data_IF_454832508321
#
_entry.id   IF_454832508321
#
_cell.length_a   1.000
_cell.length_b   1.000
_cell.length_c   1.000
_cell.angle_alpha   90.00
_cell.angle_beta   90.00
_cell.angle_gamma   90.00
#
_symmetry.space_group_name_H-M   'P 1'
#
loop_
_entity.id
_entity.type
_entity.pdbx_description
1 polymer ?
#
# COMPACT_ATOMS: atom_id res chain seq x y z
N UNK A 1 4.32 14.04 -14.84
CA UNK A 1 3.67 13.36 -13.60
C UNK A 1 4.87 12.04 -12.59
N UNK A 2 5.70 11.56 -13.76
CA UNK A 2 6.68 10.49 -12.53
C UNK A 2 7.56 11.26 -11.98
N UNK A 3 8.41 12.23 -11.91
CA UNK A 3 8.73 13.26 -11.05
C UNK A 3 8.07 13.49 -9.70
N UNK A 4 6.85 13.70 -9.90
CA UNK A 4 5.70 14.24 -9.03
C UNK A 4 5.09 13.29 -8.31
N UNK A 5 4.59 12.16 -8.94
CA UNK A 5 4.20 10.62 -8.06
C UNK A 5 5.06 9.70 -8.96
N UNK A 6 6.13 9.40 -8.29
CA UNK A 6 6.78 8.02 -9.05
C UNK A 6 6.67 6.81 -8.45
N UNK A 7 6.90 5.86 -9.50
CA UNK A 7 6.09 4.48 -9.17
C UNK A 7 4.44 4.86 -9.29
N UNK A 8 4.11 5.64 -9.72
CA UNK A 8 2.08 5.70 -9.38
C UNK A 8 1.66 4.60 -10.56
N UNK A 9 0.79 4.03 -9.83
CA UNK A 9 -0.14 3.07 -10.41
C UNK A 9 -1.57 3.39 -9.68
N UNK A 10 -2.27 3.33 -10.69
CA UNK A 10 -3.97 2.39 -11.08
C UNK A 10 -4.03 1.20 -10.78
N UNK A 11 -4.67 0.89 -9.38
CA UNK A 11 -4.89 -0.43 -8.99
C UNK A 11 -6.66 -0.70 -9.10
N UNK A 12 -7.38 -0.15 -9.12
CA UNK A 12 -8.72 0.48 -9.22
C UNK A 12 -9.41 1.72 -9.59
N UNK A 13 -10.23 1.82 -9.54
CA UNK A 13 -11.29 3.14 -9.73
C UNK A 13 -10.81 3.81 -8.51
N UNK A 14 -10.65 3.22 -7.56
CA UNK A 14 -11.02 3.95 -5.96
C UNK A 14 -9.46 3.67 -5.29
N UNK A 15 -8.87 2.79 -5.84
CA UNK A 15 -7.62 2.79 -5.29
C UNK A 15 -6.04 3.28 -6.09
N UNK A 16 -5.19 3.84 -5.82
CA UNK A 16 -3.73 4.30 -6.26
C UNK A 16 -3.15 4.31 -5.39
N UNK A 17 -1.71 3.47 -5.93
CA UNK A 17 -0.08 3.43 -5.37
C UNK A 17 0.67 4.16 -6.04
N UNK A 18 2.19 4.21 -5.11
CA UNK A 18 3.05 5.07 -5.76
C UNK A 18 4.10 5.14 -4.31
N UNK A 19 5.08 5.83 -4.63
CA UNK A 19 6.43 6.00 -3.93
C UNK A 19 5.73 7.20 -2.98
N UNK A 20 6.94 8.18 -2.82
CA UNK A 20 6.51 9.24 -2.21
C UNK A 20 6.17 10.04 -2.67
N UNK A 21 5.12 11.31 -3.19
CA UNK A 21 4.68 12.39 -3.58
C UNK A 21 5.76 13.92 -3.77
N UNK A 22 5.84 14.08 -4.39
CA UNK A 22 6.42 15.47 -3.97
C UNK A 22 5.12 16.82 -3.61
N UNK A 23 5.38 17.71 -2.86
CA UNK A 23 3.95 18.75 -2.87
C UNK A 23 3.16 19.19 -4.11
N UNK A 24 3.69 19.50 -5.41
CA UNK A 24 3.13 19.14 -6.25
C UNK A 24 2.33 18.00 -6.37
N UNK A 25 2.65 16.89 -6.11
CA UNK A 25 1.85 15.36 -6.49
C UNK A 25 0.98 15.35 -5.54
N UNK A 26 1.10 15.55 -4.19
CA UNK A 26 0.22 16.07 -3.42
C UNK A 26 -1.28 17.10 -4.20
N UNK A 27 -0.98 17.96 -4.55
CA UNK A 27 -1.56 18.75 -5.45
C UNK A 27 -2.56 17.58 -6.66
N UNK A 28 -1.61 16.75 -7.25
CA UNK A 28 -2.32 16.30 -8.09
C UNK A 28 -3.24 15.15 -8.01
N UNK A 29 -2.60 14.65 -6.75
CA UNK A 29 -3.63 13.68 -6.34
C UNK A 29 -4.89 14.30 -5.30
N UNK A 30 -5.23 15.25 -4.92
CA UNK A 30 -6.05 16.10 -4.81
C UNK A 30 -7.18 16.46 -6.09
N UNK A 31 -6.33 17.00 -6.92
CA UNK A 31 -6.86 17.04 -7.97
C UNK A 31 -7.89 15.99 -8.73
N UNK A 32 -7.37 14.63 -8.95
CA UNK A 32 -7.53 13.15 -9.01
C UNK A 32 -9.27 13.28 -8.26
N UNK A 33 -9.50 13.25 -6.94
CA UNK A 33 -10.24 13.18 -6.27
C UNK A 33 -10.05 12.58 -5.36
N UNK A 34 -8.83 11.77 -4.71
CA UNK A 34 -7.81 11.30 -3.72
C UNK A 34 -8.64 11.79 -2.63
N UNK A 35 -9.32 11.29 -1.64
CA UNK A 35 -9.83 11.57 -0.24
C UNK A 35 -8.98 11.29 0.79
N UNK A 36 -8.44 9.86 0.48
CA UNK A 36 -7.55 9.13 1.91
C UNK A 36 -6.32 9.07 1.37
N UNK A 37 -4.76 9.80 1.81
CA UNK A 37 -3.59 9.46 1.45
C UNK A 37 -3.06 8.24 2.98
N UNK A 38 -2.50 7.29 2.43
CA UNK A 38 -1.79 6.30 3.38
C UNK A 38 -0.71 6.67 3.25
N UNK A 39 0.17 6.56 4.58
CA UNK A 39 2.07 6.97 4.83
C UNK A 39 2.23 5.47 5.42
N UNK A 40 2.91 4.70 4.63
CA UNK A 40 3.45 3.08 5.13
C UNK A 40 4.86 3.79 5.70
N UNK A 41 5.24 4.71 5.73
CA UNK A 41 6.77 4.90 6.36
C UNK A 41 6.58 5.08 7.77
N UNK A 42 5.43 5.77 8.16
CA UNK A 42 5.61 6.03 9.25
C UNK A 42 4.76 7.40 9.35
N UNK A 43 4.25 8.19 10.87
CA UNK A 43 3.65 9.28 11.15
C UNK A 43 4.33 10.83 10.63
N UNK A 44 4.43 11.18 9.43
CA UNK A 44 5.27 12.07 9.50
C UNK A 44 4.47 14.02 9.42
N UNK A 45 4.15 14.54 10.46
CA UNK A 45 3.59 16.02 10.64
C UNK A 45 3.87 16.55 9.32
N UNK A 46 4.71 16.92 8.80
CA UNK A 46 5.50 17.55 7.65
C UNK A 46 4.25 17.34 6.19
N UNK A 47 3.82 15.99 6.49
CA UNK A 47 3.23 15.64 5.42
C UNK A 47 1.55 15.76 5.46
N UNK A 48 1.38 15.23 7.21
CA UNK A 48 -0.08 15.54 7.25
C UNK A 48 -0.74 16.86 6.97
N UNK A 49 0.17 18.03 7.46
CA UNK A 49 0.18 19.28 7.22
C UNK A 49 -0.48 19.53 5.76
N UNK A 50 0.07 18.69 4.64
CA UNK A 50 0.02 19.34 3.42
C UNK A 50 -1.45 18.33 3.15
N UNK A 51 -1.10 17.38 3.37
CA UNK A 51 -2.36 16.44 3.01
C UNK A 51 -3.88 16.92 3.54
N UNK A 52 -3.89 17.29 4.69
CA UNK A 52 -5.07 17.80 4.98
C UNK A 52 -5.66 19.48 4.57
N UNK A 53 -4.35 20.47 4.44
CA UNK A 53 -4.62 21.43 3.84
C UNK A 53 -5.01 21.12 2.52
N UNK A 54 -4.91 20.41 2.00
CA UNK A 54 -5.27 19.88 0.69
C UNK A 54 -6.64 19.39 0.41
N UNK A 55 -7.19 18.90 1.58
CA UNK A 55 -8.86 18.36 1.67
C UNK A 55 -8.63 17.22 1.59
N UNK A 56 -7.55 16.45 1.90
CA UNK A 56 -7.41 15.23 1.83
C UNK A 56 -7.32 14.39 3.41
N UNK A 57 -7.70 13.53 3.70
CA UNK A 57 -7.56 12.64 5.07
C UNK A 57 -5.92 11.81 5.23
N UNK A 58 -5.07 12.34 6.07
CA UNK A 58 -3.88 11.28 6.24
C UNK A 58 -3.89 10.26 7.23
N UNK A 59 -3.48 8.85 6.63
CA UNK A 59 -3.68 7.82 7.82
C UNK A 59 -1.95 7.55 7.88
N UNK A 60 -1.58 7.32 8.84
CA UNK A 60 -0.15 6.58 9.20
C UNK A 60 -0.39 4.90 9.43
N UNK A 61 0.01 4.13 8.53
CA UNK A 61 0.01 2.81 8.28
C UNK A 61 1.35 2.18 8.88
N UNK A 62 2.67 2.80 9.51
CA UNK A 62 3.71 2.54 9.34
C UNK A 62 4.26 0.62 9.48
N UNK A 63 5.10 0.42 8.97
CA UNK A 63 5.68 -0.74 8.91
C UNK A 63 6.60 -1.39 8.45
N UNK A 64 7.73 -2.06 8.65
CA UNK A 64 9.16 -2.35 8.16
C UNK A 64 9.02 -3.70 7.34
N UNK A 65 9.68 -3.38 6.00
CA UNK A 65 9.49 -4.35 5.30
C UNK A 65 10.10 -5.52 5.39
N UNK A 66 11.07 -5.57 6.44
CA UNK A 66 12.04 -6.75 6.67
C UNK A 66 10.91 -7.89 7.96
N UNK A 67 9.89 -7.07 8.50
CA UNK A 67 8.67 -7.14 9.49
C UNK A 67 7.89 -6.98 9.71
N UNK A 68 6.99 -7.74 8.52
CA UNK A 68 5.64 -8.00 7.90
C UNK A 68 4.84 -8.29 8.76
N UNK A 69 3.70 -7.90 9.64
CA UNK A 69 2.57 -8.33 10.67
C UNK A 69 0.95 -7.95 10.26
N UNK A 70 0.36 -9.04 10.37
CA UNK A 70 -0.87 -9.55 9.60
C UNK A 70 -1.69 -8.19 10.13
N UNK A 71 -1.58 -7.67 11.36
CA UNK A 71 -2.67 -6.33 12.15
C UNK A 71 -1.96 -5.73 10.76
N UNK A 72 -1.17 -4.70 10.31
CA UNK A 72 -1.16 -3.49 9.90
C UNK A 72 -1.92 -3.83 8.13
N UNK A 73 -1.85 -5.20 7.57
CA UNK A 73 -2.51 -5.77 6.32
C UNK A 73 -3.66 -5.51 6.56
N UNK A 74 -4.39 -5.95 8.28
CA UNK A 74 -6.00 -6.14 8.30
C UNK A 74 -6.30 -4.56 8.00
N UNK A 75 -5.90 -4.21 8.91
CA UNK A 75 -6.19 -2.12 9.43
C UNK A 75 -6.16 -2.13 7.66
N UNK A 76 -5.41 -2.03 6.42
CA UNK A 76 -5.18 -1.57 5.16
C UNK A 76 -6.90 -2.08 4.58
N UNK A 77 -6.95 -3.31 4.78
CA UNK A 77 -7.85 -4.12 4.19
C UNK A 77 -9.16 -3.28 4.54
N UNK A 78 -9.32 -3.36 6.11
CA UNK A 78 -10.42 -2.28 6.45
C UNK A 78 -10.91 -1.23 6.13
N UNK A 79 -9.71 -0.45 5.93
CA UNK A 79 -10.06 0.62 5.80
C UNK A 79 -10.24 0.59 4.26
N UNK A 80 -9.70 0.20 3.34
CA UNK A 80 -10.86 0.16 1.91
C UNK A 80 -12.06 -0.43 2.19
N UNK A 81 -12.30 -1.26 2.77
CA UNK A 81 -14.15 -2.29 2.73
C UNK A 81 -14.77 -0.99 3.21
N UNK A 82 -14.18 -0.01 4.85
CA UNK A 82 -15.24 0.90 5.04
C UNK A 82 -15.16 2.37 4.48
N UNK A 83 -14.52 2.29 3.53
CA UNK A 83 -14.67 3.33 2.48
C UNK A 83 -14.89 3.34 1.19
N UNK A 84 -15.94 2.33 0.69
CA UNK A 84 -15.41 1.79 -0.86
C UNK A 84 -15.81 3.19 -1.60
N UNK A 85 -16.48 3.99 -1.56
CA UNK A 85 -16.79 5.09 -2.97
C UNK A 85 -15.48 6.23 -2.16
N UNK A 86 -14.61 6.01 -1.55
CA UNK A 86 -13.36 7.37 -1.13
C UNK A 86 -12.45 6.66 -2.16
N UNK A 87 -11.24 7.67 -2.70
CA UNK A 87 -10.47 7.21 -3.66
C UNK A 87 -9.38 7.08 -2.67
N UNK A 88 -8.43 6.21 -2.68
CA UNK A 88 -7.25 6.16 -1.53
C UNK A 88 -5.82 5.72 -2.19
N UNK A 89 -5.01 6.58 -1.95
CA UNK A 89 -3.70 6.24 -2.37
C UNK A 89 -2.72 6.21 -1.52
N UNK A 90 -2.05 5.03 -1.68
CA UNK A 90 -1.16 4.29 -0.34
C UNK A 90 0.77 4.12 -0.85
N UNK A 91 1.03 5.22 -0.20
CA UNK A 91 2.83 5.30 -0.65
C UNK A 91 3.44 4.58 0.51
N UNK A 92 5.10 4.38 0.11
CA UNK A 92 6.05 4.13 1.13
C UNK A 92 6.92 5.25 0.29
N UNK A 93 8.07 5.14 0.19
CA UNK A 93 9.26 5.66 0.05
C UNK A 93 9.09 5.92 -1.38
N UNK A 94 9.71 4.44 -2.12
CA UNK A 94 9.74 4.16 -3.46
C UNK A 94 9.10 3.71 -4.15
N UNK A 95 7.44 3.12 -3.68
CA UNK A 95 6.87 2.29 -3.99
C UNK A 95 6.83 0.98 -4.58
N UNK A 96 8.03 0.22 -3.95
CA UNK A 96 8.20 -0.65 -4.68
C UNK A 96 8.70 -2.43 -3.30
N UNK A 97 8.13 -1.68 -2.23
CA UNK A 97 8.67 -2.72 -1.18
C UNK A 97 7.11 -2.69 -0.68
N UNK A 98 6.78 -1.99 0.38
CA UNK A 98 5.70 -1.57 1.51
C UNK A 98 4.63 -1.47 0.63
N UNK A 99 4.51 -1.13 -0.09
CA UNK A 99 3.65 -0.37 -1.06
C UNK A 99 3.23 -1.28 -1.73
N UNK A 100 4.06 -1.96 -2.50
CA UNK A 100 3.98 -3.41 -3.26
C UNK A 100 3.13 -4.50 -2.62
N UNK A 101 3.69 -4.82 -1.54
CA UNK A 101 3.16 -5.96 -0.74
C UNK A 101 2.15 -5.55 -0.04
N UNK A 102 1.28 -4.26 0.08
CA UNK A 102 -0.06 -4.13 0.59
C UNK A 102 -0.99 -4.30 -0.26
N UNK A 103 -0.32 -3.69 -1.87
CA UNK A 103 -1.47 -3.75 -2.66
C UNK A 103 -1.43 -5.50 -3.15
N UNK A 104 -0.53 -5.86 -3.12
CA UNK A 104 -0.51 -7.52 -3.34
C UNK A 104 -1.08 -8.57 -2.05
N UNK A 105 -1.48 -7.92 -0.99
CA UNK A 105 -2.30 -8.68 0.10
C UNK A 105 -3.87 -8.09 -0.54
N UNK A 106 -4.35 -6.88 -0.72
CA UNK A 106 -5.59 -6.40 -1.47
C UNK A 106 -5.58 -7.08 -2.53
N UNK A 107 -4.89 -7.81 -3.50
CA UNK A 107 -5.46 -8.29 -4.65
C UNK A 107 -5.47 -9.78 -4.52
N UNK A 108 -4.74 -10.41 -3.42
CA UNK A 108 -5.15 -11.82 -3.12
C UNK A 108 -6.55 -11.83 -2.08
N UNK A 109 -6.48 -10.86 -1.08
CA UNK A 109 -7.64 -10.64 -0.02
C UNK A 109 -8.88 -10.45 -0.87
N UNK A 110 -9.29 -9.92 -1.70
CA UNK A 110 -10.04 -9.07 -2.45
C UNK A 110 -10.27 -9.14 -3.83
N UNK A 111 -9.36 -9.37 -4.57
CA UNK A 111 -9.68 -9.91 -5.47
C UNK A 111 -9.52 -11.56 -6.17
N UNK A 112 -9.28 -12.24 -5.13
CA UNK A 112 -8.51 -13.32 -5.79
C UNK A 112 -7.53 -14.04 -5.99
N UNK A 113 -6.30 -13.25 -6.20
CA UNK A 113 -5.37 -13.55 -7.05
C UNK A 113 -4.11 -14.41 -6.77
N UNK A 114 -3.68 -15.03 -6.91
CA UNK A 114 -2.77 -16.13 -6.62
C UNK A 114 -1.65 -15.32 -6.21
N UNK A 115 -0.75 -16.04 -5.06
CA UNK A 115 0.22 -15.21 -4.48
C UNK A 115 1.59 -15.10 -5.45
N UNK A 116 1.37 -16.11 -6.70
CA UNK A 116 2.46 -15.99 -8.02
C UNK A 116 1.85 -14.77 -8.70
N UNK A 117 0.87 -14.44 -8.99
CA UNK A 117 0.15 -13.22 -9.85
C UNK A 117 0.71 -12.35 -9.13
N UNK A 118 0.42 -11.83 -8.03
CA UNK A 118 0.34 -10.92 -6.81
C UNK A 118 1.61 -10.54 -7.00
N UNK A 119 3.11 -11.23 -7.03
CA UNK A 119 3.85 -11.38 -6.49
C UNK A 119 4.95 -10.77 -8.11
N UNK A 120 4.42 -11.18 -8.99
CA UNK A 120 4.61 -10.47 -10.69
C UNK A 120 4.25 -9.34 -10.32
N UNK A 121 3.13 -8.61 -10.18
CA UNK A 121 2.62 -6.92 -9.72
C UNK A 121 4.34 -6.53 -9.18
N UNK A 122 4.30 -7.01 -8.47
CA UNK A 122 5.11 -6.57 -6.60
C UNK A 122 6.09 -6.13 -7.98
N UNK A 123 7.12 -7.24 -8.82
CA UNK A 123 8.19 -6.88 -9.24
C UNK A 123 7.71 -6.13 -10.60
N UNK A 124 6.68 -6.03 -11.26
CA UNK A 124 6.72 -4.54 -12.28
C UNK A 124 6.51 -3.32 -11.60
N UNK A 125 6.65 -3.38 -10.50
CA UNK A 125 6.73 -1.48 -9.54
C UNK A 125 8.23 -1.57 -9.11
N UNK A 126 9.37 -2.61 -9.31
CA UNK A 126 9.94 -2.68 -8.71
C UNK A 126 10.87 -3.60 -7.71
N UNK A 127 9.85 -4.17 -6.95
CA UNK A 127 10.26 -5.16 -5.92
C UNK A 127 11.66 -6.19 -6.73
N UNK A 128 12.65 -6.25 -6.11
CA UNK A 128 13.71 -6.88 -7.21
C UNK A 128 14.42 -7.90 -6.30
N UNK A 129 15.53 -8.54 -6.74
CA UNK A 129 16.04 -9.70 -6.34
C UNK A 129 16.51 -9.49 -5.26
N UNK A 130 17.76 -8.08 -5.14
CA UNK A 130 18.32 -7.37 -4.26
C UNK A 130 17.06 -6.97 -2.79
N UNK A 131 15.81 -7.09 -3.12
CA UNK A 131 14.66 -6.83 -2.30
C UNK A 131 14.48 -8.12 -1.56
N UNK A 132 14.24 -9.14 -2.02
CA UNK A 132 13.98 -10.51 -1.55
C UNK A 132 15.43 -11.04 -0.45
N UNK A 133 16.68 -10.47 -0.61
CA UNK A 133 17.94 -10.70 -0.30
C UNK A 133 18.79 -10.20 0.77
N UNK A 134 18.67 -9.02 0.58
CA UNK A 134 19.09 -7.60 1.26
C UNK A 134 18.31 -6.66 1.88
N UNK A 135 16.94 -6.25 1.28
CA UNK A 135 16.59 -5.14 1.83
C UNK A 135 15.64 -5.45 2.32
N UNK A 136 14.44 -6.57 1.94
CA UNK A 136 13.58 -7.11 2.84
C UNK A 136 13.47 -8.29 2.67
N UNK A 137 14.46 -8.96 3.56
CA UNK A 137 14.27 -10.48 3.88
C UNK A 137 13.60 -10.98 4.33
N UNK A 138 12.50 -12.03 4.08
CA UNK A 138 11.20 -12.48 4.67
C UNK A 138 10.44 -11.95 3.56
N UNK A 139 9.89 -10.88 3.34
CA UNK A 139 8.96 -10.25 2.96
C UNK A 139 8.23 -11.50 1.58
N UNK A 140 8.94 -11.64 0.79
CA UNK A 140 8.81 -12.76 -0.16
C UNK A 140 8.02 -14.07 0.16
N UNK A 141 8.60 -14.36 1.45
CA UNK A 141 8.16 -15.74 2.14
C UNK A 141 6.91 -15.32 3.17
N UNK A 142 6.62 -14.42 3.62
CA UNK A 142 5.47 -13.50 3.78
C UNK A 142 4.43 -13.51 2.93
N UNK A 143 4.25 -12.90 1.91
CA UNK A 143 3.87 -12.91 0.44
C UNK A 143 3.15 -14.35 0.23
N UNK A 144 4.45 -15.28 -0.25
CA UNK A 144 3.31 -16.10 0.04
C UNK A 144 2.86 -17.51 0.64
N UNK A 145 2.72 -16.77 1.94
CA UNK A 145 2.11 -17.40 2.91
C UNK A 145 0.66 -16.76 2.92
N UNK A 146 0.91 -15.36 2.43
CA UNK A 146 -0.33 -14.69 3.06
C UNK A 146 -1.85 -15.20 2.60
N UNK A 147 -1.98 -16.05 1.70
CA UNK A 147 -3.31 -16.77 1.66
C UNK A 147 -3.97 -17.52 2.60
N UNK A 148 -2.84 -18.02 3.38
CA UNK A 148 -2.69 -18.75 4.51
C UNK A 148 -3.07 -18.30 5.61
N UNK A 149 -2.15 -17.05 5.82
CA UNK A 149 -2.09 -16.20 7.29
C UNK A 149 -3.84 -15.41 7.09
N UNK A 150 -4.37 -14.98 5.40
CA UNK A 150 -5.89 -14.26 5.72
C UNK A 150 -6.88 -15.10 5.85
N UNK A 151 -6.52 -16.55 6.02
CA UNK A 151 -7.24 -17.73 6.26
C UNK A 151 -7.54 -18.21 7.92
N UNK A 152 -6.49 -18.15 8.48
CA UNK A 152 -6.26 -18.58 9.33
C UNK A 152 -5.97 -17.70 10.59
N UNK A 153 -5.32 -16.34 10.49
CA UNK A 153 -4.91 -15.37 11.35
C UNK A 153 -5.82 -14.67 12.02
N UNK A 154 -6.17 -14.78 13.18
CA UNK A 154 -7.45 -13.54 13.77
C UNK A 154 -7.71 -12.48 13.49
N UNK A 155 -6.36 -11.91 12.88
CA UNK A 155 -6.34 -10.17 12.61
C UNK A 155 -7.51 -10.49 11.20
N UNK A 156 -7.57 -11.08 10.79
CA UNK A 156 -8.31 -10.99 9.19
C UNK A 156 -10.04 -11.78 9.75
N UNK A 157 -9.92 -11.74 10.97
CA UNK A 157 -11.35 -12.95 10.98
C UNK A 157 -12.34 -12.04 10.05
N UNK A 158 -13.04 -10.48 10.32
CA UNK A 158 -14.10 -9.99 10.19
C UNK A 158 -13.45 -9.44 8.67
N UNK A 159 -12.41 -10.30 8.07
CA UNK A 159 -12.46 -9.73 6.72
C UNK A 159 -12.68 -11.09 5.77
N UNK A 160 -12.50 -12.12 6.53
CA UNK A 160 -12.87 -13.55 5.42
C UNK A 160 -15.01 -13.41 5.16
#
# INVERSE_FOLDING_TARGET
>A
MRKNLPNFGEVSTTLYRGGQPSKTGFHMLAKMGVNIVVDLRGNRESERKIVTHLGMQYVAMPWRCSFPKDKVFAEFLRLLRNNPRKKIFVHCRLGDDRTAMMIASYRMADEGWSAERAEKEMEKFGFSFAHRRLICPGLSSYEEDFPHHFRTSPEFRDLR
#
